data_IF_368143102775
#
_entry.id   IF_368143102775
#
_cell.length_a   1.000
_cell.length_b   1.000
_cell.length_c   1.000
_cell.angle_alpha   90.00
_cell.angle_beta   90.00
_cell.angle_gamma   90.00
#
_symmetry.space_group_name_H-M   'P 1'
#
loop_
_entity.id
_entity.type
_entity.pdbx_description
1 polymer ?
#
# COMPACT_ATOMS: atom_id res chain seq x y z
N UNK A 1 0.02 -6.83 -7.69
CA UNK A 1 -1.84 -7.07 -8.17
C UNK A 1 -1.50 -8.86 -8.64
N UNK A 2 -0.48 -9.58 -8.88
CA UNK A 2 -0.34 -10.81 -9.18
C UNK A 2 -0.31 -11.48 -8.43
N UNK A 3 0.82 -11.17 -7.42
CA UNK A 3 0.72 -12.05 -6.09
C UNK A 3 -0.20 -11.63 -5.24
N UNK A 4 -1.34 -10.82 -5.30
CA UNK A 4 -2.31 -10.23 -4.17
C UNK A 4 -3.69 -11.03 -4.80
N UNK A 5 -3.74 -10.66 -6.01
CA UNK A 5 -4.88 -11.16 -6.64
C UNK A 5 -5.20 -12.26 -7.81
N UNK A 6 -4.22 -12.89 -7.75
CA UNK A 6 -3.92 -14.13 -8.72
C UNK A 6 -3.85 -13.64 -10.41
N UNK A 7 -4.63 -12.23 -10.22
CA UNK A 7 -4.90 -11.85 -11.95
C UNK A 7 -3.96 -10.59 -12.00
N UNK A 8 -3.61 -11.06 -13.09
CA UNK A 8 -1.95 -9.67 -13.74
C UNK A 8 -2.89 -9.12 -14.89
N UNK A 9 -3.43 -7.56 -14.85
CA UNK A 9 -4.42 -7.10 -16.15
C UNK A 9 -3.39 -6.57 -17.11
N UNK A 10 -4.25 -7.12 -18.06
CA UNK A 10 -3.55 -6.43 -19.71
C UNK A 10 -4.05 -5.43 -20.20
N UNK A 11 -3.61 -3.87 -20.19
CA UNK A 11 -4.18 -3.10 -20.57
C UNK A 11 -4.89 -3.14 -22.37
N UNK A 12 -4.02 -4.14 -22.42
CA UNK A 12 -4.79 -4.39 -23.92
C UNK A 12 -6.03 -5.44 -24.02
N UNK A 13 -5.90 -6.72 -23.28
CA UNK A 13 -7.08 -7.41 -23.25
C UNK A 13 -8.20 -7.35 -22.34
N UNK A 14 -7.54 -6.86 -21.46
CA UNK A 14 -8.52 -6.03 -19.73
C UNK A 14 -9.36 -5.18 -19.67
N UNK A 15 -9.14 -4.26 -20.84
CA UNK A 15 -9.04 -2.96 -20.71
C UNK A 15 -10.24 -2.22 -20.35
N UNK A 16 -11.72 -2.83 -19.91
CA UNK A 16 -12.30 -1.87 -19.41
C UNK A 16 -12.46 -2.57 -18.31
N UNK A 17 -11.95 -4.05 -17.26
CA UNK A 17 -11.89 -4.01 -15.91
C UNK A 17 -10.38 -2.93 -15.55
N UNK A 18 -9.65 -3.07 -15.98
CA UNK A 18 -8.41 -2.28 -16.09
C UNK A 18 -8.66 -0.86 -15.94
N UNK A 19 -9.59 0.07 -16.78
CA UNK A 19 -10.30 1.47 -16.69
C UNK A 19 -11.13 1.31 -15.52
N UNK A 20 -11.91 0.52 -15.07
CA UNK A 20 -12.67 0.78 -14.01
C UNK A 20 -11.73 0.71 -12.74
N UNK A 21 -11.06 -0.39 -12.61
CA UNK A 21 -10.05 -0.22 -11.39
C UNK A 21 -9.24 1.00 -11.47
N UNK A 22 -8.34 1.37 -12.55
CA UNK A 22 -7.55 2.55 -12.63
C UNK A 22 -8.57 3.72 -11.81
N UNK A 23 -9.76 3.81 -12.85
CA UNK A 23 -10.68 4.55 -11.65
C UNK A 23 -10.89 4.80 -10.21
N UNK A 24 -11.31 3.49 -9.88
CA UNK A 24 -11.46 3.36 -8.63
C UNK A 24 -10.07 3.80 -7.35
N UNK A 25 -8.62 3.38 -8.32
CA UNK A 25 -7.64 3.49 -7.45
C UNK A 25 -7.40 5.01 -7.21
N UNK A 26 -7.57 5.36 -8.73
CA UNK A 26 -7.59 7.08 -8.58
C UNK A 26 -7.69 7.68 -7.55
N UNK A 27 -9.52 7.39 -7.32
CA UNK A 27 -10.23 8.44 -6.85
C UNK A 27 -10.40 8.15 -5.29
N UNK A 28 -9.61 6.77 -5.04
CA UNK A 28 -9.31 6.69 -3.80
C UNK A 28 -8.22 7.02 -3.19
N UNK A 29 -7.14 7.84 -4.12
CA UNK A 29 -5.47 8.26 -4.10
C UNK A 29 -5.86 9.75 -3.55
N UNK A 30 -6.60 10.10 -4.54
CA UNK A 30 -7.43 11.85 -4.26
C UNK A 30 -7.73 11.99 -2.90
N UNK A 31 -8.89 10.73 -2.28
CA UNK A 31 -9.48 10.83 -1.03
C UNK A 31 -8.52 11.11 0.04
N UNK A 32 -7.40 10.14 -0.25
CA UNK A 32 -6.25 10.03 0.83
C UNK A 32 -5.42 11.10 0.94
N UNK A 33 -5.11 11.92 -0.24
CA UNK A 33 -4.43 12.88 -0.43
C UNK A 33 -5.07 14.20 -0.18
N UNK A 34 -6.48 13.63 0.24
CA UNK A 34 -7.09 15.53 0.68
C UNK A 34 -6.51 16.08 1.91
N UNK A 35 -6.29 16.90 2.34
CA UNK A 35 -6.01 17.77 3.71
C UNK A 35 -7.53 17.75 4.12
N UNK A 36 -8.30 16.90 4.98
CA UNK A 36 -9.47 17.51 5.77
C UNK A 36 -9.05 18.35 6.73
N UNK A 37 -9.79 19.74 7.16
CA UNK A 37 -9.73 20.37 8.03
C UNK A 37 -10.24 19.93 9.31
N UNK A 38 -11.56 18.85 8.83
CA UNK A 38 -12.15 18.23 10.44
C UNK A 38 -11.66 17.29 10.92
N UNK A 39 -10.38 16.92 10.55
CA UNK A 39 -9.51 15.60 12.02
C UNK A 39 -8.52 16.69 12.57
N UNK A 40 -8.29 17.94 12.19
CA UNK A 40 -7.62 19.24 12.99
C UNK A 40 -8.65 19.48 14.20
N UNK A 41 -9.88 19.64 13.58
CA UNK A 41 -10.86 20.85 14.07
C UNK A 41 -12.47 19.93 14.24
N UNK A 42 -12.56 19.02 14.76
CA UNK A 42 -13.59 18.55 15.44
C UNK A 42 -14.95 19.31 14.60
N UNK A 43 -15.17 20.46 15.59
CA UNK A 43 -16.66 21.33 16.19
C UNK A 43 -16.71 21.47 14.28
N UNK A 44 -15.71 21.56 13.39
CA UNK A 44 -15.34 22.00 11.62
C UNK A 44 -16.65 21.11 11.17
N UNK A 45 -16.51 19.70 11.34
CA UNK A 45 -16.88 19.24 10.74
C UNK A 45 -18.78 19.04 10.80
N UNK A 46 -19.24 19.93 11.59
CA UNK A 46 -20.33 19.56 11.66
C UNK A 46 -21.25 20.97 10.83
N UNK A 47 -20.44 21.81 10.41
CA UNK A 47 -20.68 22.95 9.37
C UNK A 47 -20.26 23.51 8.15
N UNK A 48 -19.24 22.49 7.76
CA UNK A 48 -17.99 22.85 6.77
C UNK A 48 -17.35 21.47 6.07
N UNK A 49 -17.88 20.56 5.43
CA UNK A 49 -17.28 20.05 4.57
C UNK A 49 -17.01 20.07 3.19
N UNK A 50 -15.63 21.38 3.04
CA UNK A 50 -16.05 21.53 1.34
C UNK A 50 -15.07 20.75 0.37
N UNK A 51 -14.63 19.29 0.74
CA UNK A 51 -14.01 18.68 -0.23
C UNK A 51 -15.31 17.61 -0.38
N UNK A 52 -16.37 17.82 0.47
CA UNK A 52 -17.09 16.30 0.56
C UNK A 52 -17.01 14.94 0.54
N UNK A 53 -15.76 15.10 1.62
CA UNK A 53 -15.15 13.71 1.84
C UNK A 53 -15.94 12.67 1.98
N UNK A 54 -17.05 12.78 3.29
CA UNK A 54 -17.79 11.70 3.53
C UNK A 54 -18.81 11.14 2.29
N UNK A 55 -19.44 12.03 1.60
CA UNK A 55 -20.27 11.31 0.23
C UNK A 55 -19.47 11.24 -0.81
N UNK A 56 -18.40 11.53 -1.22
CA UNK A 56 -17.10 10.36 -1.87
C UNK A 56 -17.07 9.49 -1.56
N UNK A 57 -16.42 9.22 0.17
CA UNK A 57 -16.25 7.77 0.69
C UNK A 57 -17.61 6.98 0.42
N UNK A 58 -18.97 7.66 0.56
CA UNK A 58 -19.98 6.65 0.57
C UNK A 58 -20.61 6.29 -0.66
N UNK A 59 -20.04 6.90 -1.68
CA UNK A 59 -19.87 6.58 -3.45
C UNK A 59 -18.63 5.71 -3.94
N UNK A 60 -17.85 5.55 -3.63
CA UNK A 60 -16.33 4.86 -3.52
C UNK A 60 -16.59 3.45 -2.95
N UNK A 61 -16.84 3.09 -1.50
CA UNK A 61 -16.78 2.42 -0.97
C UNK A 61 -17.92 1.07 -1.85
N UNK A 62 -19.06 1.25 -2.26
CA UNK A 62 -19.96 0.24 -3.11
C UNK A 62 -19.15 -0.47 -4.07
N UNK A 63 -18.43 0.36 -4.66
CA UNK A 63 -17.82 0.04 -5.97
C UNK A 63 -16.49 -0.73 -5.95
N UNK A 64 -15.55 -0.05 -4.70
CA UNK A 64 -14.19 -1.18 -3.83
C UNK A 64 -15.06 -2.46 -3.75
N UNK A 65 -16.12 -2.42 -2.88
CA UNK A 65 -16.24 -3.78 -1.95
C UNK A 65 -17.07 -4.69 -3.04
N UNK A 66 -17.15 -4.13 -4.39
CA UNK A 66 -18.37 -5.36 -5.58
C UNK A 66 -17.40 -5.52 -6.18
N UNK A 67 -15.96 -4.77 -6.43
CA UNK A 67 -14.42 -5.60 -7.07
C UNK A 67 -13.70 -6.42 -6.41
N UNK A 68 -13.90 -5.92 -5.13
CA UNK A 68 -12.74 -6.95 -3.94
C UNK A 68 -13.84 -8.46 -3.94
N UNK A 69 -14.87 -7.96 -3.29
CA UNK A 69 -15.88 -9.30 -3.45
C UNK A 69 -15.58 -9.91 -4.80
N UNK A 70 -16.03 -9.55 -5.96
CA UNK A 70 -16.02 -10.28 -7.17
C UNK A 70 -14.97 -11.19 -7.44
N UNK A 71 -13.43 -10.95 -6.27
CA UNK A 71 -12.14 -11.55 -6.94
C UNK A 71 -11.98 -12.39 -5.82
N UNK A 72 -12.95 -12.15 -4.56
CA UNK A 72 -12.72 -13.19 -3.34
C UNK A 72 -14.02 -14.18 -4.17
N UNK A 73 -14.83 -13.85 -4.14
CA UNK A 73 -15.64 -15.13 -4.80
C UNK A 73 -15.02 -15.75 -6.15
N UNK A 74 -14.51 -15.29 -6.84
CA UNK A 74 -13.29 -16.15 -7.93
C UNK A 74 -12.81 -17.11 -7.52
N UNK A 75 -11.64 -16.49 -6.24
CA UNK A 75 -11.00 -17.14 -5.79
C UNK A 75 -11.72 -18.49 -4.93
N UNK A 76 -12.79 -18.53 -4.27
CA UNK A 76 -13.95 -19.35 -3.43
C UNK A 76 -13.97 -20.78 -4.22
N UNK A 77 -14.78 -20.08 -5.61
CA UNK A 77 -15.18 -21.23 -6.22
C UNK A 77 -13.86 -22.30 -7.22
N UNK A 78 -12.51 -21.79 -7.26
CA UNK A 78 -11.38 -22.33 -7.71
C UNK A 78 -10.96 -22.79 -6.34
N UNK A 79 -10.73 -22.64 -5.65
CA UNK A 79 -11.00 -23.81 -4.11
C UNK A 79 -11.59 -24.30 -3.88
N UNK A 80 -12.85 -24.57 -4.00
CA UNK A 80 -13.89 -25.70 -4.03
C UNK A 80 -13.52 -26.81 -4.89
N UNK A 81 -12.99 -26.51 -6.07
CA UNK A 81 -12.48 -27.59 -7.34
C UNK A 81 -11.25 -28.48 -6.80
N UNK A 82 -10.06 -27.69 -5.87
CA UNK A 82 -8.43 -28.12 -6.16
C UNK A 82 -8.57 -27.85 -3.84
N UNK A 83 -8.77 -29.28 -3.52
CA UNK A 83 -8.60 -29.10 -2.14
C UNK A 83 -7.37 -29.22 -1.15
N UNK A 84 -6.38 -28.17 -1.74
CA UNK A 84 -4.35 -27.69 -1.85
C UNK A 84 -4.53 -27.01 -1.94
N UNK A 85 -3.80 -25.66 -0.88
CA UNK A 85 -3.53 -24.33 -1.30
C UNK A 85 -2.44 -24.96 -2.33
N UNK A 86 -2.34 -24.64 -3.77
CA UNK A 86 -1.13 -24.43 -4.25
C UNK A 86 0.12 -23.66 -4.55
N UNK A 87 1.25 -24.71 -4.93
CA UNK A 87 2.26 -23.94 -4.81
C UNK A 87 2.58 -22.23 -5.72
N UNK A 88 1.24 -22.20 -6.33
CA UNK A 88 0.45 -20.52 -6.55
C UNK A 88 -0.37 -20.15 -6.29
N UNK A 89 -0.57 -20.77 -4.85
CA UNK A 89 -1.59 -19.01 -4.25
C UNK A 89 -0.87 -17.80 -3.82
N UNK A 90 -1.41 -16.97 -4.02
CA UNK A 90 -1.90 -15.54 -3.67
C UNK A 90 -2.37 -15.49 -2.41
N UNK A 91 -2.35 -14.06 -2.08
CA UNK A 91 -2.92 -13.64 -0.64
C UNK A 91 -4.52 -13.65 -0.75
N UNK A 92 -4.59 -13.83 -1.58
CA UNK A 92 -6.53 -13.76 -1.31
C UNK A 92 -6.53 -15.18 -0.87
N UNK A 93 -5.96 -15.92 -1.58
CA UNK A 93 -6.04 -17.98 -0.80
C UNK A 93 -5.29 -17.89 0.45
N UNK A 94 -4.34 -17.37 0.95
CA UNK A 94 -4.19 -17.52 1.94
C UNK A 94 -4.97 -16.76 3.09
N UNK A 95 -5.64 -15.31 2.67
CA UNK A 95 -6.50 -14.93 3.92
C UNK A 95 -8.20 -15.99 3.90
N UNK A 96 -8.10 -16.91 2.76
CA UNK A 96 -9.09 -17.66 2.83
C UNK A 96 -9.27 -19.07 3.21
N UNK A 97 -7.73 -19.29 3.56
CA UNK A 97 -7.58 -20.54 4.53
C UNK A 97 -7.11 -20.07 5.84
N UNK A 98 -7.30 -18.90 6.78
CA UNK A 98 -7.53 -18.88 7.48
C UNK A 98 -8.80 -19.00 8.45
N UNK A 99 -8.61 -19.70 9.51
CA UNK A 99 -9.33 -20.18 10.43
C UNK A 99 -9.22 -20.22 11.96
N UNK A 100 -10.12 -20.66 12.45
CA UNK A 100 -10.24 -20.64 14.20
C UNK A 100 -10.79 -18.88 14.77
N UNK A 101 -9.71 -18.28 15.23
CA UNK A 101 -9.12 -17.07 15.54
C UNK A 101 -9.21 -15.66 14.39
N UNK A 102 -8.48 -16.87 13.96
CA UNK A 102 -8.01 -16.21 12.61
C UNK A 102 -8.49 -15.49 12.01
N UNK A 103 -9.88 -16.30 11.57
CA UNK A 103 -10.72 -15.77 10.42
C UNK A 103 -11.41 -14.75 10.36
N UNK A 104 -11.00 -14.06 8.95
CA UNK A 104 -11.55 -12.90 8.49
C UNK A 104 -13.05 -12.66 8.54
N UNK A 105 -13.93 -11.89 8.64
CA UNK A 105 -14.86 -11.67 7.84
C UNK A 105 -15.01 -11.29 6.83
N UNK A 106 -16.30 -10.98 6.05
CA UNK A 106 -15.77 -10.72 4.29
C UNK A 106 -15.22 -9.17 4.00
N UNK A 107 -16.00 -8.25 5.03
CA UNK A 107 -15.62 -6.67 5.16
C UNK A 107 -14.02 -6.67 5.43
N UNK A 108 -13.66 -7.37 6.87
CA UNK A 108 -12.04 -7.39 7.05
C UNK A 108 -11.26 -7.18 6.24
N UNK A 109 -11.45 -8.98 5.19
CA UNK A 109 -10.86 -9.33 4.08
C UNK A 109 -10.33 -7.82 2.87
N UNK A 110 -11.81 -7.44 2.71
CA UNK A 110 -12.06 -6.60 1.53
C UNK A 110 -10.93 -5.52 1.88
N UNK A 111 -11.42 -4.74 3.04
CA UNK A 111 -10.49 -4.13 3.89
C UNK A 111 -8.92 -4.07 3.70
N UNK A 112 -8.30 -5.36 3.94
CA UNK A 112 -6.72 -5.67 3.80
C UNK A 112 -6.83 -5.69 2.77
N UNK A 113 -7.44 -6.29 1.60
CA UNK A 113 -6.96 -6.26 0.42
C UNK A 113 -7.18 -5.39 -0.41
N UNK A 114 -8.14 -4.26 -0.42
CA UNK A 114 -8.21 -2.91 -0.82
C UNK A 114 -6.61 -1.89 -0.48
N UNK A 115 -6.32 -2.46 0.83
CA UNK A 115 -4.99 -1.78 1.31
C UNK A 115 -3.74 -1.68 0.57
N UNK A 116 -3.79 -3.44 0.40
CA UNK A 116 -2.69 -3.59 -0.53
C UNK A 116 -2.72 -2.90 -1.75
N UNK A 117 -3.76 -2.49 -2.46
CA UNK A 117 -3.63 -1.60 -3.77
C UNK A 117 -2.99 -0.49 -3.32
N UNK A 118 -3.48 -0.05 -2.35
CA UNK A 118 -3.23 1.84 -1.99
C UNK A 118 -1.59 1.41 -2.11
N UNK A 119 -1.52 0.80 -0.55
CA UNK A 119 0.21 1.04 -0.31
C UNK A 119 1.21 0.74 -1.00
N UNK A 120 0.76 -0.67 -1.66
CA UNK A 120 1.72 -1.21 -2.52
C UNK A 120 1.86 -1.03 -3.58
N UNK A 121 1.04 -0.16 -4.43
CA UNK A 121 1.43 0.51 -5.83
C UNK A 121 1.69 2.07 -5.99
N UNK A 122 1.38 2.61 -4.88
CA UNK A 122 1.95 3.80 -5.26
C UNK A 122 2.87 3.94 -4.86
N UNK A 123 4.08 3.79 -3.43
CA UNK A 123 4.55 3.65 -3.11
C UNK A 123 6.05 3.34 -3.68
N UNK A 124 5.81 1.90 -4.64
CA UNK A 124 6.70 1.65 -5.77
C UNK A 124 6.99 2.35 -6.62
N UNK A 125 5.75 2.51 -7.74
CA UNK A 125 5.54 3.42 -8.70
C UNK A 125 6.16 4.92 -8.16
N UNK A 126 6.27 5.98 -7.15
CA UNK A 126 6.89 6.84 -6.72
C UNK A 126 8.20 6.68 -6.47
N UNK A 127 8.78 5.89 -5.57
CA UNK A 127 10.31 5.36 -5.59
C UNK A 127 11.00 5.15 -6.85
N UNK A 128 9.95 4.17 -7.72
CA UNK A 128 10.85 3.68 -9.07
C UNK A 128 10.67 4.95 -9.79
N UNK A 129 9.96 6.30 -9.79
CA UNK A 129 10.08 7.50 -10.55
C UNK A 129 11.35 8.30 -10.13
N UNK A 130 11.44 8.33 -8.41
CA UNK A 130 12.44 9.07 -8.18
C UNK A 130 13.81 8.16 -8.05
N UNK A 131 13.71 7.15 -8.46
CA UNK A 131 14.87 6.48 -8.32
C UNK A 131 15.77 7.00 -10.27
N UNK A 132 14.59 6.59 -11.05
CA UNK A 132 15.05 7.20 -12.40
C UNK A 132 15.66 8.40 -12.79
N UNK A 133 14.60 9.24 -12.08
CA UNK A 133 15.16 10.90 -11.79
C UNK A 133 16.43 11.01 -11.30
N UNK A 134 16.57 10.50 -10.34
CA UNK A 134 18.02 10.84 -9.42
C UNK A 134 19.09 9.95 -10.49
N UNK A 135 19.19 9.08 -11.12
CA UNK A 135 19.88 8.51 -12.24
C UNK A 135 20.09 9.37 -13.53
N UNK A 136 19.11 9.81 -13.62
CA UNK A 136 19.26 11.32 -15.09
C UNK A 136 19.99 11.79 -14.99
N UNK A 137 19.97 12.73 -13.47
CA UNK A 137 20.73 13.26 -13.04
C UNK A 137 21.92 13.38 -12.84
N UNK A 138 22.59 11.80 -12.16
CA UNK A 138 23.92 11.66 -11.95
C UNK A 138 24.38 10.78 -12.81
N UNK A 139 24.83 10.81 -14.26
CA UNK A 139 25.24 9.68 -14.88
C UNK A 139 26.15 9.23 -14.34
N UNK A 140 27.51 9.55 -13.91
CA UNK A 140 28.31 8.57 -13.20
C UNK A 140 27.94 7.16 -12.15
N UNK A 141 26.76 7.57 -11.07
CA UNK A 141 26.38 6.87 -10.56
C UNK A 141 25.53 5.98 -11.40
N UNK A 142 24.28 6.25 -12.72
CA UNK A 142 24.39 5.08 -13.29
C UNK A 142 25.28 4.52 -14.06
N UNK A 143 26.31 5.34 -14.46
CA UNK A 143 27.36 4.02 -14.99
C UNK A 143 28.10 3.35 -14.15
N UNK A 144 28.16 3.71 -13.02
CA UNK A 144 28.35 2.23 -12.25
C UNK A 144 27.43 1.43 -11.51
N UNK A 145 26.41 2.13 -11.55
CA UNK A 145 25.29 1.11 -11.59
C UNK A 145 25.10 -0.15 -12.81
N UNK A 146 25.27 0.39 -13.91
CA UNK A 146 25.47 -0.40 -15.09
C UNK A 146 26.92 -1.34 -15.07
N UNK A 147 27.75 -0.80 -14.60
CA UNK A 147 28.81 -1.69 -14.68
C UNK A 147 28.88 -2.89 -13.47
N UNK A 148 28.16 -2.67 -12.15
CA UNK A 148 27.65 -3.61 -11.26
C UNK A 148 26.81 -4.88 -12.08
N UNK A 149 25.61 -4.30 -12.56
CA UNK A 149 24.83 -5.41 -13.28
C UNK A 149 25.47 -5.70 -14.31
N UNK A 150 26.37 -5.11 -15.67
CA UNK A 150 27.35 -6.23 -16.10
C UNK A 150 27.83 -7.30 -15.70
N UNK A 151 28.50 -6.86 -14.74
CA UNK A 151 29.38 -7.65 -13.78
C UNK A 151 29.17 -9.29 -13.59
N UNK A 152 27.51 -8.81 -12.86
CA UNK A 152 26.98 -9.89 -11.94
C UNK A 152 25.91 -10.93 -12.83
N UNK A 153 24.96 -10.22 -13.54
CA UNK A 153 23.99 -10.37 -14.84
C UNK A 153 24.35 -10.93 -15.96
N UNK A 154 25.52 -10.03 -16.63
CA UNK A 154 25.88 -10.74 -18.01
C UNK A 154 25.11 -10.04 -18.69
N UNK A 155 24.86 -10.77 -19.41
CA UNK A 155 23.65 -10.19 -20.74
C UNK A 155 21.69 -11.33 -20.40
N UNK A 156 22.25 -11.77 -19.22
CA UNK A 156 20.45 -12.27 -18.88
C UNK A 156 20.05 -11.48 -18.62
N UNK A 157 18.64 -11.51 -17.68
CA UNK A 157 17.92 -10.92 -16.86
C UNK A 157 17.80 -11.19 -15.74
N UNK A 158 17.97 -9.80 -14.73
CA UNK A 158 18.11 -9.74 -13.01
C UNK A 158 17.12 -10.89 -12.91
N UNK A 159 17.61 -11.70 -11.80
CA UNK A 159 17.13 -12.61 -10.49
C UNK A 159 17.11 -12.10 -9.57
N UNK A 160 15.92 -13.00 -8.50
CA UNK A 160 15.58 -12.58 -7.02
C UNK A 160 17.77 -12.81 -6.54
N UNK A 161 18.28 -13.82 -6.70
CA UNK A 161 19.09 -15.05 -6.44
C UNK A 161 20.15 -14.28 -6.50
N UNK A 162 20.23 -13.05 -7.32
CA UNK A 162 21.47 -11.91 -7.91
C UNK A 162 21.50 -11.00 -6.69
N UNK A 163 20.34 -10.78 -5.67
CA UNK A 163 20.52 -9.46 -5.09
C UNK A 163 21.11 -9.58 -4.02
N UNK A 164 21.69 -10.44 -3.30
CA UNK A 164 23.14 -10.14 -2.37
C UNK A 164 23.98 -9.65 -3.08
N UNK A 165 24.23 -10.04 -4.49
CA UNK A 165 25.57 -9.51 -4.96
C UNK A 165 25.32 -7.84 -5.62
N UNK A 166 24.47 -7.42 -6.00
CA UNK A 166 24.24 -5.68 -6.29
C UNK A 166 24.08 -5.00 -5.41
N UNK A 167 25.18 -4.76 -4.53
CA UNK A 167 25.07 -3.99 -3.27
C UNK A 167 25.17 -2.68 -3.73
N UNK A 168 25.23 -2.10 -4.82
CA UNK A 168 25.48 -0.88 -5.24
C UNK A 168 24.40 -0.42 -5.70
N UNK A 169 23.12 -1.36 -6.06
CA UNK A 169 21.50 -1.34 -6.69
C UNK A 169 21.11 -1.27 -5.27
N UNK A 170 21.35 -2.40 -4.28
CA UNK A 170 20.83 -1.68 -3.10
C UNK A 170 20.76 -0.27 -2.66
N UNK A 171 22.28 0.22 -2.59
CA UNK A 171 22.78 1.13 -2.09
C UNK A 171 22.10 2.64 -3.29
N UNK A 172 21.60 2.47 -3.69
CA UNK A 172 20.69 3.64 -4.94
C UNK A 172 19.84 3.41 -4.27
N UNK A 173 19.10 2.16 -4.31
CA UNK A 173 17.69 2.38 -3.49
C UNK A 173 17.75 2.99 -2.07
N UNK A 174 18.57 2.47 -1.55
CA UNK A 174 18.43 3.20 -0.13
C UNK A 174 18.49 4.77 -0.11
N UNK A 175 19.56 5.11 -0.57
CA UNK A 175 20.29 7.03 -1.00
C UNK A 175 18.49 7.62 -1.50
N UNK A 176 17.75 6.96 -2.08
CA UNK A 176 17.06 7.48 -3.15
C UNK A 176 15.74 7.52 -1.61
N UNK A 177 15.40 6.57 -1.12
CA UNK A 177 14.58 6.18 0.33
C UNK A 177 14.96 7.56 1.13
N UNK A 178 16.59 7.89 1.22
CA UNK A 178 16.73 8.94 2.16
C UNK A 178 16.46 10.47 1.67
N UNK A 179 16.80 10.45 0.35
CA UNK A 179 16.40 11.88 0.03
C UNK A 179 14.97 11.84 -0.57
N UNK A 180 13.80 11.38 -0.93
CA UNK A 180 12.76 11.29 -1.27
C UNK A 180 11.56 9.90 -1.00
N UNK A 181 11.71 10.14 0.67
CA UNK A 181 10.81 8.71 1.15
C UNK A 181 9.14 8.69 0.75
N UNK A 182 8.86 7.44 -0.08
CA UNK A 182 7.53 7.63 -0.20
C UNK A 182 6.38 7.99 0.57
N UNK A 183 5.94 8.91 1.06
CA UNK A 183 4.89 8.89 2.16
C UNK A 183 4.63 10.34 2.67
N UNK A 184 3.75 10.97 3.12
CA UNK A 184 4.04 12.03 4.43
C UNK A 184 4.35 11.45 5.74
N UNK A 185 5.73 11.97 6.74
CA UNK A 185 5.88 11.44 7.73
C UNK A 185 4.84 11.54 8.95
N UNK A 186 3.62 12.02 8.99
CA UNK A 186 2.85 12.22 9.33
C UNK A 186 1.90 10.84 9.17
N UNK A 187 1.68 9.75 8.34
CA UNK A 187 1.22 8.38 8.59
C UNK A 187 1.47 7.80 9.40
N UNK A 188 2.65 7.97 10.17
CA UNK A 188 3.13 7.33 11.27
C UNK A 188 2.61 7.63 12.63
N UNK A 189 1.90 8.57 12.42
CA UNK A 189 1.14 9.05 13.69
C UNK A 189 0.66 7.60 14.76
N UNK A 190 1.70 7.79 15.94
CA UNK A 190 1.29 6.75 16.78
C UNK A 190 0.46 7.01 18.11
N UNK A 191 -0.39 5.83 18.17
CA UNK A 191 -1.13 6.48 19.65
C UNK A 191 -0.83 5.52 20.49
N UNK A 192 -0.53 5.81 21.87
CA UNK A 192 0.15 5.13 22.75
C UNK A 192 -1.54 4.51 23.20
N UNK A 193 -1.10 2.81 23.82
CA UNK A 193 -1.87 1.90 24.24
C UNK A 193 -2.14 2.00 25.32
N UNK A 194 -0.80 2.27 25.62
CA UNK A 194 -0.72 2.49 27.45
C UNK A 194 0.02 3.40 27.97
N UNK A 195 0.01 3.75 29.30
CA UNK A 195 1.07 4.51 29.60
C UNK A 195 2.43 4.07 29.73
N UNK A 196 3.26 4.91 28.85
CA UNK A 196 4.86 4.50 29.14
C UNK A 196 5.60 5.45 29.33
N UNK A 197 6.81 5.32 30.11
CA UNK A 197 7.88 5.89 30.59
C UNK A 197 8.98 5.84 29.65
N UNK A 198 9.19 7.04 29.73
CA UNK A 198 10.37 7.24 28.49
C UNK A 198 11.64 6.85 29.17
N UNK A 199 12.82 7.03 28.89
CA UNK A 199 14.08 7.07 29.25
C UNK A 199 14.48 8.49 29.64
N UNK A 200 14.11 9.36 29.59
CA UNK A 200 14.26 10.42 30.25
C UNK A 200 13.33 11.48 30.71
N UNK A 201 12.42 9.74 31.56
CA UNK A 201 11.91 10.33 32.56
C UNK A 201 10.65 10.89 32.30
N UNK A 202 9.85 11.53 30.85
CA UNK A 202 8.97 11.50 30.47
C UNK A 202 7.78 10.64 30.53
N UNK A 203 6.69 10.83 31.08
CA UNK A 203 5.66 9.78 30.57
C UNK A 203 4.45 10.48 29.79
N UNK A 204 4.46 9.21 29.31
CA UNK A 204 3.56 10.04 27.79
C UNK A 204 1.72 8.79 27.82
N UNK A 205 0.96 9.02 28.07
CA UNK A 205 -0.25 8.82 28.24
C UNK A 205 -0.79 8.03 27.73
N UNK A 206 -1.64 7.18 27.86
CA UNK A 206 -2.66 6.20 26.81
C UNK A 206 -3.40 6.89 26.11
N UNK A 207 -3.66 6.90 24.90
CA UNK A 207 -4.58 7.00 23.82
C UNK A 207 -3.83 8.67 23.80
N UNK A 208 -2.79 8.92 23.85
CA UNK A 208 -1.90 10.01 23.52
C UNK A 208 -0.91 10.10 22.23
N UNK A 209 -1.76 11.00 21.09
CA UNK A 209 -0.97 11.23 19.84
C UNK A 209 0.50 11.94 19.89
N UNK A 210 1.52 10.64 19.17
CA UNK A 210 2.37 11.49 19.01
C UNK A 210 2.87 13.30 18.71
N UNK A 211 1.72 13.92 18.26
CA UNK A 211 1.76 15.31 18.14
C UNK A 211 0.72 15.67 19.08
N UNK A 212 -0.03 15.60 20.10
CA UNK A 212 -0.07 16.07 20.94
C UNK A 212 -1.86 16.13 21.15
N UNK A 213 -2.55 15.35 20.45
CA UNK A 213 -4.52 15.03 20.44
C UNK A 213 -4.49 14.12 21.15
N UNK A 214 -5.61 14.36 21.43
CA UNK A 214 -6.68 13.07 22.00
C UNK A 214 -7.49 12.63 20.67
N UNK A 215 -7.44 11.76 20.65
CA UNK A 215 -8.38 10.88 19.33
C UNK A 215 -9.09 10.54 19.79
N UNK A 216 -10.40 10.22 19.87
CA UNK A 216 -11.58 10.01 19.63
C UNK A 216 -12.37 9.85 18.59
N UNK A 217 -12.14 8.33 19.12
CA UNK A 217 -12.84 7.45 18.29
C UNK A 217 -14.39 7.70 17.92
N UNK A 218 -15.07 7.83 16.29
CA UNK A 218 -16.19 7.64 16.57
C UNK A 218 -15.94 6.11 15.60
N UNK A 219 -17.10 5.00 16.20
CA UNK A 219 -17.63 4.16 16.09
C UNK A 219 -18.99 3.78 14.83
#
# INVERSE_FOLDING_TARGET
>A
MGSVFGKRYDPTEDAEEFRVLKAIVKEGFELLGVFNWSDYLPWLSYFYDPSRIVAHCEALVPRVRKLVKAIIEQHQLKNQHENTISDNADFVDVLLSLDGDEKLNEDDMIAVLWEMIFRGTDTVALLTEWVMAELVLHPEVQAKLRQELKAVVEDRGVVDADMPRLSYLQAVVKEVLRLHPPGPLLSWARLSTEDVCLSNGMVYPRKHNSHGEYVGYYS
#
